data_IF_637156463999
#
_entry.id   IF_637156463999
#
_cell.length_a   1.000
_cell.length_b   1.000
_cell.length_c   1.000
_cell.angle_alpha   90.00
_cell.angle_beta   90.00
_cell.angle_gamma   90.00
#
_symmetry.space_group_name_H-M   'P 1'
#
loop_
_entity.id
_entity.type
_entity.pdbx_description
1 polymer ?
#
# COMPACT_ATOMS: atom_id res chain seq x y z
N UNK A 1 7.67 -5.36 -17.78
CA UNK A 1 7.50 -5.38 -16.37
C UNK A 1 6.30 -4.62 -16.22
N UNK A 2 5.25 -5.51 -16.00
CA UNK A 2 3.67 -4.47 -15.68
C UNK A 2 4.41 -3.36 -14.60
N UNK A 3 3.74 -2.49 -14.60
CA UNK A 3 4.29 -1.00 -14.17
C UNK A 3 3.64 -0.85 -12.81
N UNK A 4 2.29 -1.92 -12.47
CA UNK A 4 2.28 -1.87 -11.39
C UNK A 4 2.23 -3.11 -10.60
N UNK A 5 3.26 -4.08 -10.35
CA UNK A 5 3.12 -5.20 -9.98
C UNK A 5 4.34 -4.67 -9.20
N UNK A 6 5.26 -4.73 -7.85
CA UNK A 6 5.81 -3.99 -7.18
C UNK A 6 6.65 -5.92 -6.53
N UNK A 7 7.76 -5.85 -6.64
CA UNK A 7 8.87 -7.01 -6.01
C UNK A 7 9.39 -6.69 -4.99
N UNK A 8 9.18 -6.48 -3.45
CA UNK A 8 10.58 -6.41 -2.66
C UNK A 8 11.01 -7.56 -2.29
N UNK A 9 12.54 -7.27 -2.34
CA UNK A 9 13.38 -8.31 -2.69
C UNK A 9 13.34 -8.96 -0.89
N UNK A 10 14.14 -10.43 -0.90
CA UNK A 10 14.57 -10.76 0.29
C UNK A 10 15.71 -10.17 1.06
N UNK A 11 15.82 -10.18 2.15
CA UNK A 11 17.05 -10.12 2.80
C UNK A 11 17.86 -11.00 2.75
N UNK A 12 19.25 -10.85 3.11
CA UNK A 12 20.28 -12.11 3.12
C UNK A 12 20.48 -12.84 4.38
N UNK A 13 20.36 -12.30 5.50
CA UNK A 13 20.29 -12.49 6.73
C UNK A 13 18.60 -12.98 6.88
N UNK A 14 19.11 -14.16 8.02
CA UNK A 14 17.36 -14.93 8.12
C UNK A 14 17.73 -16.18 8.36
N UNK A 15 16.75 -16.83 8.52
CA UNK A 15 16.30 -18.25 8.48
C UNK A 15 15.75 -18.40 7.03
N UNK A 16 17.05 -19.42 6.20
CA UNK A 16 16.65 -20.02 5.09
C UNK A 16 16.26 -21.36 5.46
N UNK A 17 14.79 -21.42 4.37
CA UNK A 17 14.46 -23.31 4.43
C UNK A 17 15.45 -24.02 4.94
N UNK A 18 15.35 -25.43 5.46
CA UNK A 18 15.80 -26.47 4.82
C UNK A 18 15.78 -27.20 3.62
N UNK A 19 16.66 -27.64 3.12
CA UNK A 19 16.34 -28.15 1.51
C UNK A 19 15.34 -29.46 1.51
N UNK A 20 14.33 -29.43 0.68
CA UNK A 20 12.85 -29.94 0.94
C UNK A 20 12.16 -30.13 -0.25
N UNK A 21 11.40 -31.56 -0.72
CA UNK A 21 10.43 -31.49 -1.60
C UNK A 21 9.28 -30.64 -1.27
N UNK A 22 8.72 -30.43 -0.16
CA UNK A 22 7.42 -30.15 0.33
C UNK A 22 7.69 -28.44 0.34
N UNK A 23 6.63 -28.00 -0.02
CA UNK A 23 6.43 -26.73 -0.04
C UNK A 23 6.49 -25.75 1.68
N UNK A 24 7.38 -25.21 2.02
CA UNK A 24 7.56 -24.70 3.17
C UNK A 24 6.53 -23.04 3.68
N UNK A 25 5.21 -23.50 4.08
CA UNK A 25 4.43 -22.16 4.17
C UNK A 25 4.93 -20.99 5.48
N UNK A 26 4.99 -20.17 4.96
CA UNK A 26 5.52 -18.66 6.24
C UNK A 26 4.23 -18.13 6.31
N UNK A 27 4.11 -17.23 7.46
CA UNK A 27 2.53 -16.38 7.67
C UNK A 27 2.83 -15.60 6.38
N UNK A 28 2.06 -14.98 6.43
CA UNK A 28 1.57 -13.74 5.19
C UNK A 28 2.03 -12.45 5.63
N UNK A 29 2.00 -11.41 4.94
CA UNK A 29 2.73 -9.99 5.54
C UNK A 29 1.43 -9.05 6.32
N UNK A 30 1.09 -8.62 7.68
CA UNK A 30 0.89 -8.41 8.06
C UNK A 30 0.15 -6.75 7.76
N UNK A 31 -1.19 -6.44 7.61
CA UNK A 31 -1.31 -5.02 7.88
C UNK A 31 -1.06 -4.18 8.61
N UNK A 32 -0.34 -3.32 8.90
CA UNK A 32 0.14 -2.45 9.94
C UNK A 32 -0.83 -1.22 9.88
N UNK A 33 -0.87 -0.66 9.04
CA UNK A 33 -1.46 0.69 8.64
C UNK A 33 -2.00 1.01 7.47
N UNK A 34 -3.36 1.60 7.14
CA UNK A 34 -3.48 2.30 6.05
C UNK A 34 -3.52 4.16 7.01
N UNK A 35 -3.16 4.89 5.28
CA UNK A 35 -2.68 6.09 5.91
C UNK A 35 -3.36 7.26 3.84
N UNK A 36 -3.85 8.09 4.51
CA UNK A 36 -3.42 9.21 3.78
C UNK A 36 -2.95 10.28 3.77
N UNK A 37 -2.21 10.57 3.09
CA UNK A 37 -0.78 11.76 3.29
C UNK A 37 -1.49 12.65 2.52
N UNK A 38 -1.64 14.01 2.81
CA UNK A 38 -1.65 15.13 2.22
C UNK A 38 -0.40 15.67 1.98
N UNK A 39 0.33 16.47 1.07
CA UNK A 39 1.55 17.15 0.83
C UNK A 39 1.27 18.50 -0.15
N UNK A 40 2.87 18.50 -0.54
CA UNK A 40 2.60 19.99 -1.52
C UNK A 40 3.97 19.77 -2.36
N UNK A 41 4.47 20.27 -3.48
CA UNK A 41 5.90 20.60 -4.25
C UNK A 41 6.40 21.02 -3.14
N UNK A 42 7.66 21.22 -3.70
CA UNK A 42 8.85 22.69 -3.39
C UNK A 42 8.12 23.55 -4.05
N UNK A 43 7.76 23.90 -5.29
CA UNK A 43 7.03 24.89 -6.05
C UNK A 43 5.84 24.91 -5.90
N UNK A 44 5.11 26.37 -5.06
CA UNK A 44 4.13 26.42 -4.85
C UNK A 44 2.27 26.52 -5.80
N UNK A 45 2.81 26.82 -7.03
CA UNK A 45 1.93 26.31 -8.45
C UNK A 45 2.42 25.27 -9.40
N UNK A 46 3.47 24.45 -8.40
CA UNK A 46 3.40 23.05 -9.18
C UNK A 46 2.47 22.04 -8.58
N UNK A 47 1.67 21.49 -8.97
CA UNK A 47 1.66 19.78 -8.60
C UNK A 47 2.97 18.98 -8.38
N UNK A 48 1.90 18.09 -6.81
CA UNK A 48 3.48 17.95 -6.49
C UNK A 48 3.48 16.14 -7.20
N UNK A 49 4.77 16.23 -7.57
CA UNK A 49 5.59 14.79 -7.98
C UNK A 49 5.92 13.67 -6.84
N UNK A 50 6.19 12.45 -7.57
CA UNK A 50 6.86 11.64 -6.44
C UNK A 50 8.07 11.97 -6.00
N UNK A 51 8.73 12.63 -6.81
CA UNK A 51 10.33 12.76 -6.16
C UNK A 51 10.20 14.30 -5.57
N UNK A 52 9.08 15.03 -5.65
CA UNK A 52 8.88 16.24 -4.75
C UNK A 52 7.86 16.26 -3.79
N UNK A 53 6.88 15.20 -3.20
CA UNK A 53 6.55 14.95 -2.21
C UNK A 53 6.52 15.75 -1.39
N UNK A 54 6.25 16.88 -0.46
CA UNK A 54 6.30 16.91 0.92
C UNK A 54 5.00 16.91 1.85
N UNK A 55 5.31 15.67 2.89
CA UNK A 55 4.16 15.19 3.21
C UNK A 55 3.94 16.36 4.17
N UNK A 56 2.52 17.11 4.74
CA UNK A 56 1.81 18.28 5.60
C UNK A 56 0.84 17.49 6.52
N UNK A 57 0.23 16.65 6.19
CA UNK A 57 -0.92 16.20 6.83
C UNK A 57 -1.41 14.69 6.79
N UNK A 58 -1.49 13.82 7.34
CA UNK A 58 -2.27 12.54 8.13
C UNK A 58 -2.82 12.57 8.48
N UNK A 59 -4.05 11.21 7.86
CA UNK A 59 -4.70 10.34 8.58
C UNK A 59 -4.72 9.55 8.55
N UNK A 60 -4.71 8.51 9.24
CA UNK A 60 -3.70 7.40 9.74
C UNK A 60 -5.14 6.09 10.41
N UNK A 61 -5.16 4.90 9.63
CA UNK A 61 -5.95 4.35 10.39
C UNK A 61 -4.51 2.93 10.64
N UNK A 62 -4.62 3.04 12.18
CA UNK A 62 -3.90 1.55 12.49
C UNK A 62 -4.87 0.48 12.27
N UNK A 63 -3.86 -0.75 11.53
CA UNK A 63 -4.51 -1.80 11.43
C UNK A 63 -4.23 -2.44 12.78
N UNK A 64 -5.31 -3.24 13.69
CA UNK A 64 -4.63 -4.57 14.75
C UNK A 64 -4.45 -5.46 14.39
N UNK A 65 -5.60 -5.99 13.39
CA UNK A 65 -6.39 -7.02 13.14
C UNK A 65 -7.05 -6.69 11.88
N UNK A 66 -7.15 -7.57 10.94
CA UNK A 66 -7.86 -7.70 9.79
C UNK A 66 -9.09 -7.66 9.75
N UNK A 67 -10.36 -7.02 9.71
CA UNK A 67 -11.62 -7.73 9.89
C UNK A 67 -11.61 -7.19 11.29
N UNK A 68 -10.80 -6.77 12.28
CA UNK A 68 -11.47 -6.25 13.47
C UNK A 68 -12.00 -4.81 13.82
N UNK A 69 -11.37 -4.09 13.00
CA UNK A 69 -12.57 -2.45 13.06
C UNK A 69 -13.75 -2.83 11.69
N UNK A 70 -13.79 -3.01 10.81
CA UNK A 70 -14.71 -3.48 9.58
C UNK A 70 -15.10 -4.54 9.83
N UNK A 71 -16.46 -5.47 9.78
CA UNK A 71 -16.90 -6.58 9.82
C UNK A 71 -17.22 -7.27 8.45
N UNK A 72 -16.66 -6.32 7.25
CA UNK A 72 -17.00 -6.59 5.75
C UNK A 72 -15.67 -6.58 5.39
N UNK A 73 -15.11 -6.35 5.97
CA UNK A 73 -13.40 -6.28 5.77
C UNK A 73 -13.13 -5.49 4.94
N UNK A 74 -13.64 -4.19 4.53
CA UNK A 74 -13.86 -3.96 3.52
C UNK A 74 -12.90 -1.74 4.36
N UNK A 75 -11.82 -1.41 4.49
CA UNK A 75 -11.40 -0.04 4.83
C UNK A 75 -11.74 0.79 3.85
N UNK A 76 -12.69 2.00 4.15
CA UNK A 76 -13.25 3.35 4.13
C UNK A 76 -12.75 4.75 4.39
N UNK A 77 -12.47 5.47 3.60
CA UNK A 77 -12.25 7.16 3.51
C UNK A 77 -13.01 7.72 2.28
N UNK A 78 -13.33 8.73 2.69
CA UNK A 78 -13.65 9.89 1.53
C UNK A 78 -12.71 10.58 1.22
N UNK A 79 -11.56 9.92 0.71
CA UNK A 79 -10.30 10.64 -0.23
C UNK A 79 -10.49 11.98 -0.84
N UNK A 80 -11.51 11.76 -2.04
CA UNK A 80 -11.65 12.83 -2.64
C UNK A 80 -12.11 14.21 -1.73
N UNK A 81 -13.28 13.78 -0.97
CA UNK A 81 -14.07 15.21 -0.54
C UNK A 81 -12.60 15.57 0.70
N UNK A 82 -12.13 14.97 1.21
CA UNK A 82 -11.00 15.70 2.06
C UNK A 82 -9.68 16.30 1.30
N UNK A 83 -9.26 15.76 0.29
CA UNK A 83 -8.79 16.83 -0.48
C UNK A 83 -9.02 17.99 -1.11
N UNK A 84 -10.65 17.83 -1.40
CA UNK A 84 -11.43 18.93 -1.78
C UNK A 84 -11.15 20.02 -0.54
N UNK A 85 -11.67 19.54 0.16
CA UNK A 85 -11.78 20.01 1.60
C UNK A 85 -10.65 20.80 1.85
N UNK A 86 -9.15 20.33 1.74
CA UNK A 86 -7.95 20.89 2.06
C UNK A 86 -7.67 22.32 1.29
N UNK A 87 -7.96 21.53 -0.20
CA UNK A 87 -7.67 22.97 -1.61
C UNK A 87 -8.64 24.09 -1.66
N UNK A 88 -9.82 23.83 -0.88
CA UNK A 88 -10.34 25.05 -0.63
C UNK A 88 -9.90 25.63 0.52
N UNK A 89 -9.64 25.06 1.69
CA UNK A 89 -8.98 26.11 2.54
C UNK A 89 -7.62 26.64 2.28
N UNK A 90 -6.60 25.80 1.61
CA UNK A 90 -5.20 26.45 1.58
C UNK A 90 -4.93 26.10 0.70
N UNK A 91 -5.36 27.35 -0.09
CA UNK A 91 -5.04 27.85 -1.59
C UNK A 91 -3.49 27.90 -2.24
N UNK A 92 -3.12 28.33 -1.28
CA UNK A 92 -1.79 28.72 -1.74
C UNK A 92 -0.86 28.18 -2.09
N UNK A 93 -0.49 26.39 -2.22
CA UNK A 93 -0.34 25.78 -2.92
C UNK A 93 -0.97 24.64 -3.45
N UNK A 94 -0.18 23.93 -4.13
CA UNK A 94 -1.09 23.03 -5.43
C UNK A 94 -0.83 21.63 -4.07
N UNK A 95 -2.34 21.09 -3.73
CA UNK A 95 -1.94 19.99 -3.05
C UNK A 95 -2.14 18.54 -3.38
N UNK A 96 -1.32 17.38 -3.36
CA UNK A 96 -1.47 16.33 -3.49
C UNK A 96 -1.94 15.06 -2.78
N UNK A 97 -2.76 14.07 -3.08
CA UNK A 97 -3.13 13.35 -1.89
C UNK A 97 -2.03 11.66 -2.33
N UNK A 98 -1.27 10.81 -1.03
CA UNK A 98 -0.55 9.91 -1.46
C UNK A 98 -1.47 8.70 -0.17
N UNK A 99 -1.88 7.29 -1.13
CA UNK A 99 -2.04 6.68 -0.55
C UNK A 99 -0.81 5.76 0.28
N UNK A 100 -0.97 5.23 1.60
CA UNK A 100 0.65 4.89 1.76
C UNK A 100 -0.44 3.34 2.68
N UNK A 101 0.49 2.52 2.24
CA UNK A 101 0.03 1.21 3.43
C UNK A 101 1.50 0.54 4.35
N UNK A 102 0.99 0.60 5.05
CA UNK A 102 2.37 0.01 5.99
C UNK A 102 2.18 -1.62 6.40
N UNK A 103 2.92 -2.46 5.96
CA UNK A 103 3.06 -3.85 5.54
C UNK A 103 4.15 -4.45 6.56
N UNK A 104 4.08 -5.25 7.65
CA UNK A 104 4.44 -5.96 8.19
C UNK A 104 4.98 -7.44 7.87
N UNK A 105 6.38 -7.67 7.71
CA UNK A 105 6.78 -8.84 7.46
C UNK A 105 7.34 -9.67 8.58
N UNK A 106 7.48 -10.82 9.37
CA UNK A 106 7.79 -11.35 9.92
C UNK A 106 9.66 -11.98 9.73
N UNK A 107 10.17 -12.32 11.11
CA UNK A 107 11.21 -12.44 10.87
C UNK A 107 11.43 -14.05 9.77
N UNK A 108 10.76 -14.69 10.09
CA UNK A 108 11.06 -15.99 9.37
C UNK A 108 11.05 -15.83 8.00
N UNK A 109 10.33 -15.04 6.95
CA UNK A 109 9.81 -14.86 5.51
C UNK A 109 11.22 -13.70 5.71
N UNK A 110 12.45 -12.95 5.73
CA UNK A 110 13.06 -11.86 5.72
C UNK A 110 13.88 -12.64 4.81
N UNK A 111 14.53 -13.61 4.72
CA UNK A 111 15.37 -14.18 3.74
C UNK A 111 14.82 -15.49 3.55
N UNK A 112 13.65 -16.23 3.51
CA UNK A 112 13.11 -17.19 2.59
C UNK A 112 12.10 -16.55 1.31
N UNK A 113 11.83 -15.27 1.59
CA UNK A 113 10.85 -15.17 0.70
C UNK A 113 11.01 -13.86 0.06
N UNK A 114 10.93 -13.49 -1.13
CA UNK A 114 10.47 -12.08 -1.99
C UNK A 114 8.71 -11.75 -1.54
N UNK A 115 8.45 -10.47 -1.26
CA UNK A 115 7.32 -9.40 -0.86
C UNK A 115 6.90 -9.28 -2.79
N UNK A 116 5.68 -9.68 -2.76
CA UNK A 116 5.02 -10.00 -4.31
C UNK A 116 3.93 -8.68 -3.96
N UNK A 117 3.49 -7.82 -4.30
CA UNK A 117 2.94 -6.68 -4.03
C UNK A 117 1.70 -6.71 -5.97
N UNK A 118 0.94 -6.78 -5.92
CA UNK A 118 -0.42 -6.67 -6.85
C UNK A 118 -1.70 -5.36 -6.44
N UNK A 119 -1.47 -4.36 -7.09
CA UNK A 119 -2.07 -3.31 -6.85
C UNK A 119 -3.53 -3.07 -7.40
N UNK A 120 -4.64 -2.40 -7.44
CA UNK A 120 -5.87 -2.43 -8.36
C UNK A 120 -4.90 -1.18 -9.92
N UNK A 121 -4.09 -0.70 -9.49
CA UNK A 121 -3.80 0.27 -10.78
C UNK A 121 -3.12 -0.50 -11.61
N UNK A 122 -3.54 -0.18 -13.26
CA UNK A 122 -3.57 -0.85 -14.13
C UNK A 122 -2.83 -0.24 -15.08
N UNK A 123 -2.79 0.98 -15.49
CA UNK A 123 -2.33 1.98 -16.50
C UNK A 123 -1.56 3.34 -15.99
N UNK A 124 -0.77 3.85 -16.35
CA UNK A 124 -0.58 5.34 -16.31
C UNK A 124 -0.09 5.79 -14.22
N UNK A 125 -0.96 6.59 -13.41
CA UNK A 125 -0.24 6.81 -12.83
C UNK A 125 -2.00 6.68 -12.10
N UNK A 126 -2.07 6.21 -10.69
CA UNK A 126 -1.08 6.55 -9.77
C UNK A 126 -0.10 4.97 -9.93
N UNK A 127 1.45 4.88 -9.70
CA UNK A 127 2.35 3.80 -9.48
C UNK A 127 2.52 3.65 -8.21
N UNK A 128 2.78 2.07 -7.80
CA UNK A 128 3.13 1.86 -6.46
C UNK A 128 5.04 2.50 -6.52
N UNK A 129 5.10 2.40 -5.34
CA UNK A 129 6.70 3.00 -5.01
C UNK A 129 7.22 2.20 -3.53
N UNK A 130 8.34 2.54 -3.23
CA UNK A 130 8.23 1.48 -2.58
C UNK A 130 8.78 3.15 -1.48
N UNK A 131 8.61 3.40 -0.11
CA UNK A 131 8.96 4.51 0.74
C UNK A 131 10.22 4.27 1.84
N UNK A 132 11.18 5.25 2.28
CA UNK A 132 12.01 4.64 3.31
C UNK A 132 13.28 3.95 2.69
N UNK A 133 13.83 2.98 3.48
CA UNK A 133 15.08 2.31 2.99
C UNK A 133 14.45 1.00 2.61
N UNK A 134 15.30 0.67 1.26
CA UNK A 134 15.22 -1.06 1.05
C UNK A 134 15.15 -1.88 1.69
N UNK A 135 15.47 -2.01 2.84
CA UNK A 135 15.39 -2.92 3.88
C UNK A 135 14.13 -3.25 4.75
N UNK A 136 13.45 -2.18 4.60
CA UNK A 136 12.45 -1.37 5.66
C UNK A 136 13.25 -1.51 7.28
N UNK A 137 12.13 -1.11 7.45
CA UNK A 137 12.56 -0.63 8.77
C UNK A 137 12.31 -1.86 9.82
N UNK A 138 13.58 -1.93 10.99
CA UNK A 138 13.14 -3.30 11.57
C UNK A 138 12.14 -3.49 13.06
N UNK A 139 11.63 -4.30 13.38
CA UNK A 139 10.70 -4.06 14.10
C UNK A 139 11.15 -5.02 15.36
N UNK A 140 10.96 -4.77 16.63
CA UNK A 140 11.05 -5.59 17.60
C UNK A 140 10.40 -6.97 17.24
N UNK A 141 10.94 -8.13 17.54
CA UNK A 141 10.63 -9.71 16.89
C UNK A 141 11.39 -10.05 16.20
N UNK A 142 12.57 -9.00 15.15
CA UNK A 142 13.39 -9.38 14.22
C UNK A 142 12.51 -9.46 12.93
N UNK A 143 11.83 -8.72 12.69
CA UNK A 143 10.77 -8.69 11.19
C UNK A 143 11.01 -7.75 10.92
N UNK A 144 10.59 -6.97 9.82
CA UNK A 144 10.64 -5.32 9.18
C UNK A 144 8.99 -4.77 8.99
N UNK A 145 8.99 -3.50 9.23
CA UNK A 145 8.08 -3.38 8.60
C UNK A 145 8.26 -2.10 7.14
N UNK A 146 7.51 -2.41 6.22
CA UNK A 146 7.73 -1.58 5.03
C UNK A 146 6.50 -0.71 4.46
N UNK A 147 6.70 0.48 4.08
CA UNK A 147 5.72 1.24 3.36
C UNK A 147 5.45 1.09 2.11
N UNK A 148 4.62 0.83 1.19
CA UNK A 148 3.78 0.56 0.08
C UNK A 148 3.07 1.94 0.04
N UNK A 149 3.43 2.91 -1.01
CA UNK A 149 2.49 4.02 -1.52
C UNK A 149 2.50 4.25 -2.89
N UNK A 150 1.22 4.82 -3.27
CA UNK A 150 1.05 5.31 -4.35
C UNK A 150 1.86 6.46 -4.37
N UNK A 151 2.44 7.20 -6.18
CA UNK A 151 2.46 8.04 -6.31
C UNK A 151 1.29 9.33 -6.11
N UNK A 152 1.70 10.59 -5.97
CA UNK A 152 0.94 11.14 -5.52
C UNK A 152 0.00 11.94 -6.70
N UNK A 153 -1.15 11.98 -6.46
CA UNK A 153 -2.05 12.40 -7.23
C UNK A 153 -3.04 14.00 -6.97
N UNK A 154 -3.56 14.93 -7.87
CA UNK A 154 -3.90 15.82 -7.47
C UNK A 154 -5.38 16.30 -7.87
N UNK A 155 -6.27 15.28 -8.56
CA UNK A 155 -7.39 15.42 -8.62
C UNK A 155 -8.45 14.64 -7.78
N UNK A 156 -9.99 15.00 -7.53
CA UNK A 156 -10.64 14.20 -6.78
C UNK A 156 -10.77 13.06 -7.25
N UNK A 157 -11.29 12.93 -8.50
CA UNK A 157 -11.24 11.58 -8.77
C UNK A 157 -10.35 10.37 -9.01
N UNK A 158 -9.04 11.09 -8.94
CA UNK A 158 -7.34 10.38 -8.70
C UNK A 158 -7.41 9.66 -7.09
N UNK A 159 -7.69 10.76 -6.50
CA UNK A 159 -8.08 10.35 -4.91
C UNK A 159 -8.94 9.33 -4.64
N UNK A 160 -10.54 9.30 -4.87
CA UNK A 160 -11.51 8.75 -5.25
C UNK A 160 -10.55 6.95 -5.97
N UNK A 161 -9.93 6.99 -6.72
CA UNK A 161 -9.47 6.05 -7.33
C UNK A 161 -8.56 5.42 -6.93
N UNK A 162 -7.53 5.88 -5.72
CA UNK A 162 -6.68 5.19 -5.39
C UNK A 162 -7.19 3.74 -4.26
N UNK A 163 -8.13 3.75 -4.21
CA UNK A 163 -8.47 2.67 -3.47
C UNK A 163 -8.74 1.05 -5.09
N UNK A 164 -9.67 0.33 -4.06
CA UNK A 164 -9.65 -0.92 -4.50
C UNK A 164 -8.95 -2.28 -3.95
N UNK A 165 -8.75 -3.34 -4.41
CA UNK A 165 -7.92 -4.84 -4.00
C UNK A 165 -6.57 -4.47 -4.52
N UNK A 166 -5.80 -4.70 -3.13
CA UNK A 166 -4.13 -5.03 -2.95
C UNK A 166 -4.09 -6.25 -2.95
N UNK A 167 -3.17 -6.80 -3.11
CA UNK A 167 -3.17 -8.45 -2.97
C UNK A 167 -1.05 -8.69 -2.31
N UNK A 168 -0.69 -9.02 -1.41
CA UNK A 168 0.28 -9.09 -1.24
C UNK A 168 0.31 -10.82 -0.91
N UNK A 169 1.43 -10.84 -1.13
CA UNK A 169 2.10 -12.38 -1.31
C UNK A 169 3.62 -12.87 -0.92
N UNK A 170 3.88 -13.21 -0.08
CA UNK A 170 5.66 -13.62 0.30
C UNK A 170 5.67 -15.27 -1.18
N UNK A 171 6.48 -15.15 -1.33
CA UNK A 171 6.95 -16.16 -2.22
C UNK A 171 8.37 -16.04 -2.79
N UNK A 172 8.77 -17.34 -2.86
CA UNK A 172 10.56 -17.15 -3.14
C UNK A 172 10.72 -17.51 -5.09
N UNK A 173 9.52 -17.45 -5.81
CA UNK A 173 8.87 -17.76 -7.39
C UNK A 173 8.23 -17.04 -7.97
N UNK A 174 8.66 -16.25 -8.96
CA UNK A 174 7.51 -15.56 -9.40
C UNK A 174 5.59 -15.72 -9.56
N UNK A 175 5.21 -15.61 -8.73
CA UNK A 175 3.49 -15.93 -9.36
C UNK A 175 3.05 -16.10 -10.59
N UNK A 176 3.74 -15.81 -11.67
CA UNK A 176 3.31 -15.52 -12.83
C UNK A 176 4.17 -16.15 -13.58
N UNK A 177 5.13 -16.40 -13.09
CA UNK A 177 6.27 -17.04 -14.22
C UNK A 177 5.88 -18.67 -14.49
N UNK A 178 5.38 -19.26 -13.65
CA UNK A 178 4.72 -20.97 -14.02
C UNK A 178 5.67 -21.80 -13.13
N UNK A 179 6.85 -20.83 -12.77
CA UNK A 179 7.73 -21.67 -11.95
C UNK A 179 6.80 -21.79 -10.07
N UNK A 180 7.71 -23.58 -9.72
CA UNK A 180 7.23 -23.95 -8.97
C UNK A 180 7.72 -22.97 -7.39
N UNK A 181 7.03 -22.54 -6.44
CA UNK A 181 7.85 -22.24 -5.11
C UNK A 181 7.70 -23.28 -4.51
N UNK A 182 9.21 -22.80 -3.42
CA UNK A 182 9.12 -24.08 -2.37
C UNK A 182 9.50 -23.30 -1.07
N UNK A 183 8.72 -22.00 -0.97
CA UNK A 183 8.61 -21.10 0.17
C UNK A 183 7.08 -20.25 -0.80
N UNK A 184 6.19 -20.49 0.01
CA UNK A 184 4.95 -19.32 -0.37
C UNK A 184 4.12 -19.01 0.94
N UNK A 185 3.49 -18.18 1.05
CA UNK A 185 2.28 -17.99 1.92
C UNK A 185 1.21 -17.96 1.71
N UNK A 186 -0.19 -17.74 2.16
CA UNK A 186 -1.47 -17.67 1.84
C UNK A 186 -1.61 -15.64 1.03
N UNK A 187 -2.33 -15.37 0.41
CA UNK A 187 -2.61 -14.28 0.01
C UNK A 187 -3.44 -13.06 1.26
N UNK A 188 -2.71 -12.11 1.22
CA UNK A 188 -3.23 -10.94 2.56
C UNK A 188 -4.07 -10.22 1.46
N UNK A 189 -5.26 -10.55 0.92
CA UNK A 189 -6.43 -9.03 0.38
C UNK A 189 -6.41 -7.95 1.17
N UNK A 190 -6.53 -6.72 0.90
CA UNK A 190 -6.49 -5.67 1.23
C UNK A 190 -7.64 -5.02 0.67
N UNK A 191 -8.92 -4.85 1.04
CA UNK A 191 -9.72 -3.62 0.17
C UNK A 191 -10.42 -2.61 0.75
N UNK A 192 -9.73 -1.49 0.04
CA UNK A 192 -10.23 0.04 0.39
C UNK A 192 -11.39 0.12 -0.43
N UNK A 193 -12.11 0.95 -0.05
CA UNK A 193 -13.10 2.34 -0.68
C UNK A 193 -12.37 3.51 -0.09
N UNK A 194 -12.13 4.33 -1.06
CA UNK A 194 -11.84 5.88 -0.85
C UNK A 194 -12.81 7.21 -1.55
N UNK A 195 -13.92 6.50 -1.66
CA UNK A 195 -15.06 7.16 -2.16
C UNK A 195 -15.73 8.14 -1.43
N UNK A 196 -16.14 6.96 -0.44
CA UNK A 196 -17.09 7.36 1.15
C UNK A 196 -16.73 6.44 2.26
N UNK A 197 -17.48 7.34 3.20
CA UNK A 197 -17.37 6.63 4.48
C UNK A 197 -18.75 5.86 4.54
N UNK A 198 -18.48 4.72 5.37
CA UNK A 198 -19.90 3.56 5.46
C UNK A 198 -21.01 4.57 5.85
N UNK A 199 -20.89 5.55 6.69
CA UNK A 199 -22.23 6.03 7.05
C UNK A 199 -22.57 7.41 6.64
N UNK A 200 -22.01 7.37 4.92
CA UNK A 200 -22.67 8.02 3.93
C UNK A 200 -23.48 7.76 2.13
N UNK A 201 -24.55 7.88 2.42
CA UNK A 201 -25.31 7.53 1.32
C UNK A 201 -24.15 7.59 -0.10
N UNK A 202 -24.17 7.05 -0.39
CA UNK A 202 -23.64 6.81 -1.92
C UNK A 202 -24.39 8.07 -2.79
N UNK A 203 -24.16 9.33 -3.00
CA UNK A 203 -25.16 10.07 -3.99
C UNK A 203 -24.47 9.73 -5.40
N UNK A 204 -25.66 8.74 -6.31
CA UNK A 204 -25.32 8.69 -7.34
C UNK A 204 -25.52 10.22 -8.00
N UNK A 205 -24.77 10.93 -8.65
CA UNK A 205 -25.24 11.73 -9.69
C UNK A 205 -25.28 11.13 -11.00
N UNK A 206 -26.71 10.30 -11.29
CA UNK A 206 -26.94 10.24 -12.05
C UNK A 206 -27.34 11.79 -13.19
N UNK A 207 -26.58 12.33 -13.71
CA UNK A 207 -26.96 13.14 -14.90
C UNK A 207 -28.12 12.22 -16.17
#
# INVERSE_FOLDING_TARGET
>A
MDAHRLVIQRLSEGTVPPASDEVWSVDPPALGSVRLVFGVGSEPELEPTADDFHPVYTISMPVFSLGGLDPDGVYEFDAGAQLELLRSRATRRRWGLRLELELVQASEALAAAELWVETPWTTGDPRPLMLGPERGTPRSGGGRSLVLASTPVTSVDAARSLGGTFTFMLRDADPHGGGAATVESSRLQVQLDLRCYEFEAETHDRE
#
